data_IF_970420912473
#
_entry.id   IF_970420912473
#
_cell.length_a   1.000
_cell.length_b   1.000
_cell.length_c   1.000
_cell.angle_alpha   90.00
_cell.angle_beta   90.00
_cell.angle_gamma   90.00
#
_symmetry.space_group_name_H-M   'P 1'
#
loop_
_entity.id
_entity.type
_entity.pdbx_description
1 polymer ?
#
# COMPACT_ATOMS: atom_id res chain seq x y z
N UNK A 1 -1.72 -10.35 -21.28
CA UNK A 1 -0.84 -9.65 -20.13
C UNK A 1 -1.37 -9.48 -19.21
N UNK A 2 -1.00 -10.37 -18.42
CA UNK A 2 -1.07 -10.61 -16.64
C UNK A 2 -1.38 -9.25 -15.89
N UNK A 3 -2.77 -8.83 -16.04
CA UNK A 3 -2.91 -7.58 -15.07
C UNK A 3 -3.09 -8.07 -13.67
N UNK A 4 -2.54 -9.11 -13.26
CA UNK A 4 -2.47 -9.36 -12.11
C UNK A 4 -0.92 -8.51 -11.48
N UNK A 5 -0.56 -7.57 -10.19
CA UNK A 5 0.38 -6.87 -9.98
C UNK A 5 0.87 -7.89 -8.87
N UNK A 6 2.21 -7.63 -8.92
CA UNK A 6 3.55 -8.20 -8.17
C UNK A 6 3.96 -7.25 -6.82
N UNK A 7 4.52 -7.15 -6.02
CA UNK A 7 5.21 -6.36 -4.94
C UNK A 7 6.05 -7.07 -3.79
N UNK A 8 7.29 -6.51 -3.45
CA UNK A 8 7.51 -7.13 -2.42
C UNK A 8 7.58 -6.45 -0.99
N UNK A 9 6.71 -6.92 -0.04
CA UNK A 9 6.86 -6.37 1.38
C UNK A 9 7.94 -6.89 2.35
N UNK A 10 8.05 -5.19 3.31
CA UNK A 10 9.26 -5.39 4.09
C UNK A 10 8.86 -5.39 5.58
N UNK A 11 8.88 -5.51 6.34
CA UNK A 11 8.63 -4.82 7.81
C UNK A 11 9.67 -4.14 8.78
N UNK A 12 10.09 -3.11 8.07
CA UNK A 12 12.22 -2.88 8.84
C UNK A 12 11.43 -2.38 10.48
N UNK A 13 10.37 -2.31 10.70
CA UNK A 13 10.38 -1.83 12.05
C UNK A 13 8.92 -2.69 12.70
N UNK A 14 9.14 -3.31 13.20
CA UNK A 14 7.74 -4.27 13.89
C UNK A 14 7.68 -4.25 15.26
N UNK A 15 6.88 -3.49 16.13
CA UNK A 15 7.12 -3.70 17.47
C UNK A 15 5.39 -3.35 17.72
N UNK A 16 5.00 -3.26 18.88
CA UNK A 16 3.88 -3.40 19.52
C UNK A 16 3.20 -2.08 19.61
N UNK A 17 3.70 -0.86 19.23
CA UNK A 17 3.09 0.22 19.35
C UNK A 17 2.76 0.96 17.95
N UNK A 18 4.00 0.79 17.10
CA UNK A 18 4.39 1.43 15.37
C UNK A 18 4.80 0.82 14.63
N UNK A 19 4.55 -0.18 13.81
CA UNK A 19 5.12 -0.69 12.72
C UNK A 19 5.07 -0.26 11.30
N UNK A 20 6.06 -0.21 10.46
CA UNK A 20 5.92 -0.09 8.96
C UNK A 20 5.99 -0.80 8.09
N UNK A 21 5.04 -0.92 7.58
CA UNK A 21 4.93 -1.82 6.00
C UNK A 21 5.54 -0.83 4.99
N UNK A 22 6.79 -2.05 4.42
CA UNK A 22 7.63 -1.11 2.93
C UNK A 22 6.85 -1.38 2.02
N UNK A 23 6.08 -1.10 1.22
CA UNK A 23 6.12 -2.10 -0.38
C UNK A 23 7.26 -1.32 -1.23
N UNK A 24 7.18 -2.10 -1.71
CA UNK A 24 8.24 -2.07 -3.06
C UNK A 24 8.15 -2.96 -4.31
N UNK A 25 9.11 -2.75 -5.63
CA UNK A 25 8.86 -3.95 -6.46
C UNK A 25 7.87 -4.04 -7.06
N UNK A 26 6.75 -3.47 -7.32
CA UNK A 26 5.57 -3.22 -7.55
C UNK A 26 5.64 -3.70 -9.49
N UNK A 27 5.36 -4.08 -10.04
CA UNK A 27 5.34 -4.72 -11.28
C UNK A 27 4.28 -5.79 -11.71
N UNK A 28 3.77 -5.80 -12.91
CA UNK A 28 3.43 -6.97 -13.46
C UNK A 28 3.60 -8.07 -13.04
N UNK A 29 2.92 -9.09 -13.29
CA UNK A 29 3.77 -10.75 -13.13
C UNK A 29 4.62 -10.88 -14.54
N UNK A 30 4.28 -10.21 -15.35
CA UNK A 30 5.12 -10.50 -16.75
C UNK A 30 6.92 -9.92 -16.51
N UNK A 31 6.47 -8.95 -15.28
CA UNK A 31 7.75 -8.07 -15.18
C UNK A 31 7.88 -6.75 -16.20
N UNK A 32 6.78 -6.27 -16.39
CA UNK A 32 6.44 -5.40 -17.11
C UNK A 32 5.60 -4.05 -15.90
N UNK A 33 6.78 -2.95 -16.33
CA UNK A 33 6.31 -1.39 -15.62
C UNK A 33 4.93 -1.63 -15.33
N UNK A 34 3.83 -1.36 -13.73
CA UNK A 34 2.16 -0.95 -14.07
C UNK A 34 2.46 0.70 -14.57
N UNK A 35 1.61 1.02 -15.16
CA UNK A 35 1.00 2.55 -15.49
C UNK A 35 -0.12 2.69 -15.15
N UNK A 36 0.16 4.03 -14.05
CA UNK A 36 -1.12 3.85 -13.33
C UNK A 36 -1.83 5.68 -14.23
N UNK A 37 -3.08 5.17 -14.15
CA UNK A 37 -3.99 6.60 -15.51
C UNK A 37 -4.04 7.50 -14.57
N UNK A 38 -4.49 6.99 -12.97
CA UNK A 38 -5.52 7.98 -12.14
C UNK A 38 -5.51 7.37 -10.96
N UNK A 39 -5.46 6.23 -10.29
CA UNK A 39 -5.29 5.90 -9.15
C UNK A 39 -4.54 4.01 -8.73
N UNK A 40 -3.86 4.52 -7.90
CA UNK A 40 -3.19 2.92 -7.64
C UNK A 40 -4.07 2.85 -6.42
N UNK A 41 -4.66 1.67 -6.41
CA UNK A 41 -5.56 1.37 -4.80
C UNK A 41 -5.04 -0.17 -4.26
N UNK A 42 -5.16 0.20 -2.93
CA UNK A 42 -4.45 -0.81 -2.18
C UNK A 42 -5.41 -0.90 -1.47
N UNK A 43 -5.64 -2.25 -0.91
CA UNK A 43 -6.84 -3.19 -0.07
C UNK A 43 -5.87 -3.96 1.02
N UNK A 44 -5.52 -3.97 2.59
CA UNK A 44 -4.80 -4.93 2.98
C UNK A 44 -5.77 -4.47 4.27
N UNK A 45 -5.22 -5.25 5.47
CA UNK A 45 -5.81 -5.59 6.88
C UNK A 45 -4.68 -4.51 7.86
N UNK A 46 -5.67 -4.38 8.81
CA UNK A 46 -4.71 -3.30 9.56
C UNK A 46 -5.19 -3.54 11.11
N UNK A 47 -4.29 -3.55 12.13
CA UNK A 47 -5.03 -3.61 13.67
C UNK A 47 -5.53 -2.81 14.10
N UNK A 48 -5.25 -1.62 13.39
CA UNK A 48 -6.49 0.09 13.61
C UNK A 48 -6.34 0.35 12.61
N UNK A 49 -7.33 1.58 12.77
CA UNK A 49 -7.77 2.84 11.35
C UNK A 49 -6.34 3.24 10.87
N UNK A 50 -6.99 3.43 9.36
CA UNK A 50 -5.48 4.20 8.52
C UNK A 50 -5.95 5.00 8.13
N UNK A 51 -5.29 6.35 8.22
CA UNK A 51 -5.75 8.00 7.94
C UNK A 51 -4.48 7.99 6.42
N UNK A 52 -5.21 8.17 5.70
CA UNK A 52 -4.25 8.53 4.13
C UNK A 52 -3.34 9.25 4.27
N UNK A 53 -3.61 10.06 4.51
CA UNK A 53 -2.55 11.74 4.63
C UNK A 53 -1.25 11.63 5.70
N UNK A 54 -1.45 10.56 6.86
CA UNK A 54 -0.87 10.76 7.76
C UNK A 54 -0.03 9.45 8.09
N UNK A 55 -0.83 8.44 7.65
CA UNK A 55 0.10 7.08 7.88
C UNK A 55 0.54 6.47 6.29
N UNK A 56 0.51 6.96 5.78
CA UNK A 56 1.20 6.88 4.32
C UNK A 56 2.71 7.92 4.01
N UNK A 57 3.25 7.02 3.60
CA UNK A 57 4.90 8.07 2.66
C UNK A 57 5.03 7.49 1.65
N UNK A 58 5.09 7.90 0.28
CA UNK A 58 5.21 8.18 -0.89
C UNK A 58 6.30 8.37 -1.37
N UNK A 59 7.37 7.38 -1.58
CA UNK A 59 8.45 8.26 -2.96
C UNK A 59 8.30 7.57 -3.96
N UNK A 60 8.32 8.79 -5.20
CA UNK A 60 8.25 8.60 -6.36
C UNK A 60 9.50 9.51 -7.16
N UNK A 61 9.89 8.91 -8.27
CA UNK A 61 10.56 9.44 -9.35
C UNK A 61 10.34 9.35 -10.49
N UNK A 62 9.84 10.40 -11.18
CA UNK A 62 10.31 12.09 -10.47
C UNK A 62 9.18 11.93 -9.06
N UNK A 63 9.28 13.44 -8.86
CA UNK A 63 8.68 13.46 -7.86
C UNK A 63 7.35 13.79 -8.33
N UNK A 64 6.11 13.19 -7.26
CA UNK A 64 4.27 13.42 -8.15
C UNK A 64 4.06 13.88 -6.27
N UNK A 65 3.14 14.85 -6.23
CA UNK A 65 2.53 15.03 -4.64
C UNK A 65 0.94 13.53 -5.13
N UNK A 66 1.54 13.51 -4.52
CA UNK A 66 -0.42 11.79 -4.41
C UNK A 66 -0.68 12.03 -2.80
N UNK A 67 -1.58 12.02 -2.36
CA UNK A 67 -2.49 12.30 -1.03
C UNK A 67 -2.92 11.06 -1.02
N UNK A 68 -3.16 9.68 -0.50
CA UNK A 68 -3.84 9.02 -0.39
C UNK A 68 -4.80 9.07 0.28
N UNK A 69 -5.84 8.72 0.37
CA UNK A 69 -7.46 8.76 0.74
C UNK A 69 -7.39 7.19 1.47
N UNK A 70 -8.60 7.07 2.42
CA UNK A 70 -8.79 5.55 3.54
C UNK A 70 -9.90 5.75 3.28
N UNK A 71 -10.52 4.19 3.22
CA UNK A 71 -11.49 4.13 3.98
C UNK A 71 -11.46 2.80 4.79
N UNK A 72 -11.62 3.06 6.04
CA UNK A 72 -11.65 1.56 7.26
C UNK A 72 -13.13 1.19 7.59
N UNK A 73 -12.96 0.17 7.53
CA UNK A 73 -14.12 -1.03 7.89
C UNK A 73 -13.54 -2.04 9.03
N UNK A 74 -13.87 -1.75 10.10
CA UNK A 74 -13.99 -3.07 11.07
C UNK A 74 -14.59 -4.45 10.75
N UNK A 75 -13.83 -5.30 10.66
CA UNK A 75 -14.53 -6.71 10.24
C UNK A 75 -14.32 -7.22 11.62
N UNK A 76 -12.98 -7.26 12.72
CA UNK A 76 -13.66 -7.94 14.43
C UNK A 76 -13.07 -6.95 15.03
N UNK A 77 -12.56 -7.10 16.34
CA UNK A 77 -12.81 -6.45 17.50
C UNK A 77 -10.64 -6.33 17.67
N UNK A 78 -10.21 -6.51 16.07
CA UNK A 78 -8.79 -6.26 16.23
C UNK A 78 -8.44 -6.04 14.93
N UNK A 79 -9.38 -5.73 13.50
CA UNK A 79 -8.83 -5.94 12.45
C UNK A 79 -9.74 -4.82 12.01
N UNK A 80 -9.02 -3.60 10.98
CA UNK A 80 -9.79 -3.16 9.84
C UNK A 80 -9.72 -3.82 8.63
N UNK A 81 -10.49 -3.80 7.68
CA UNK A 81 -10.07 -4.26 6.77
C UNK A 81 -9.98 -2.37 5.70
N UNK A 82 -9.36 -2.35 4.99
CA UNK A 82 -8.40 -0.60 4.75
C UNK A 82 -8.58 -0.89 2.93
N UNK A 83 -9.35 0.28 2.53
CA UNK A 83 -8.97 0.67 0.86
C UNK A 83 -8.43 1.75 1.12
N UNK A 84 -7.38 1.78 0.51
CA UNK A 84 -6.22 3.23 0.06
C UNK A 84 -6.36 3.42 -1.15
N UNK A 85 -6.89 4.46 -1.91
CA UNK A 85 -6.57 5.33 -3.15
C UNK A 85 -5.46 6.06 -3.33
N UNK A 86 -4.27 5.91 -3.58
CA UNK A 86 -3.58 6.83 -4.56
C UNK A 86 -3.55 7.64 -5.40
N UNK A 87 -3.71 8.80 -5.37
CA UNK A 87 -4.75 9.43 -6.44
C UNK A 87 -3.37 10.06 -7.36
N UNK A 88 -2.78 9.88 -8.15
CA UNK A 88 -1.87 10.78 -9.09
C UNK A 88 -2.27 11.89 -10.29
N UNK A 89 -2.10 12.77 -10.25
CA UNK A 89 -2.04 13.80 -11.10
C UNK A 89 -2.08 14.13 -12.48
N UNK A 90 -1.27 13.04 -12.80
CA UNK A 90 -0.83 12.98 -14.36
C UNK A 90 -0.74 11.32 -14.60
N UNK A 91 -0.77 10.78 -15.58
CA UNK A 91 -0.29 9.48 -15.86
C UNK A 91 1.40 9.12 -15.26
N UNK A 92 1.59 7.90 -14.51
CA UNK A 92 2.67 7.33 -13.86
C UNK A 92 2.97 5.84 -14.17
N UNK A 93 4.39 6.06 -14.76
CA UNK A 93 4.99 4.35 -14.91
C UNK A 93 5.73 4.14 -13.40
N UNK A 94 5.19 3.50 -12.96
CA UNK A 94 6.22 2.83 -11.51
C UNK A 94 7.33 2.45 -12.11
N UNK A 95 9.08 2.58 -11.38
CA UNK A 95 9.67 2.30 -11.52
C UNK A 95 10.76 1.59 -10.05
N UNK A 96 11.59 1.29 -10.19
CA UNK A 96 12.76 0.73 -9.24
C UNK A 96 12.72 1.45 -7.69
N UNK A 97 12.72 3.23 -7.89
CA UNK A 97 12.52 3.75 -7.00
C UNK A 97 11.32 3.94 -6.01
N UNK A 98 10.13 3.70 -6.78
CA UNK A 98 9.24 3.89 -6.28
C UNK A 98 8.91 2.94 -5.05
N UNK A 99 8.39 3.84 -3.81
CA UNK A 99 8.29 2.67 -2.38
C UNK A 99 6.93 3.66 -1.53
N UNK A 100 6.12 2.48 -1.13
CA UNK A 100 5.28 3.18 -0.35
C UNK A 100 5.07 2.49 1.07
N UNK A 101 5.57 3.46 1.94
CA UNK A 101 5.52 3.03 4.05
C UNK A 101 3.97 3.38 3.80
N UNK A 102 3.81 2.23 4.70
CA UNK A 102 2.81 2.75 5.68
C UNK A 102 3.02 2.41 6.92
N UNK A 103 2.54 3.43 8.19
CA UNK A 103 2.89 3.28 9.11
C UNK A 103 1.42 2.90 10.09
N UNK A 104 1.50 2.17 10.94
CA UNK A 104 0.92 1.27 11.71
C UNK A 104 0.75 1.93 13.00
N UNK A 105 0.24 2.38 13.73
CA UNK A 105 -0.21 2.36 15.04
C UNK A 105 -1.26 1.91 16.08
N UNK A 106 -0.66 0.60 15.77
CA UNK A 106 -1.01 -0.62 16.37
C UNK A 106 0.00 -2.11 16.56
N UNK A 107 -0.53 -2.91 17.34
CA UNK A 107 0.20 -4.46 17.90
C UNK A 107 0.27 -5.16 16.70
N UNK A 108 1.35 -4.95 15.71
CA UNK A 108 1.50 -6.21 14.45
C UNK A 108 2.75 -7.27 14.83
N UNK A 109 3.02 -7.73 16.08
CA UNK A 109 4.14 -8.46 16.46
C UNK A 109 3.31 -9.91 16.76
N UNK A 110 1.71 -9.98 16.98
CA UNK A 110 1.14 -11.42 17.12
C UNK A 110 0.81 -11.64 16.08
N UNK A 111 0.99 -11.31 14.85
CA UNK A 111 -0.21 -11.92 13.55
C UNK A 111 0.26 -10.81 12.06
N UNK A 112 1.44 -10.78 12.21
CA UNK A 112 2.36 -10.14 10.86
C UNK A 112 1.93 -10.68 9.75
N UNK A 113 1.79 -11.41 9.65
CA UNK A 113 1.46 -12.17 8.26
C UNK A 113 0.40 -12.20 7.89
N UNK A 114 -0.94 -11.91 8.50
CA UNK A 114 -2.35 -11.62 8.45
C UNK A 114 -2.29 -10.31 7.78
N UNK A 115 -2.00 -9.29 8.18
CA UNK A 115 -1.75 -8.18 7.95
C UNK A 115 -0.89 -7.99 6.55
N UNK A 116 0.49 -8.57 6.30
CA UNK A 116 1.46 -8.29 4.89
C UNK A 116 0.79 -9.57 4.10
N UNK A 117 0.19 -10.58 3.64
CA UNK A 117 -0.37 -11.20 3.11
C UNK A 117 -1.88 -11.04 2.33
N UNK A 118 -2.51 -9.79 3.55
CA UNK A 118 -3.75 -9.47 3.08
C UNK A 118 -3.40 -8.41 1.69
N UNK A 119 -2.04 -7.79 1.61
CA UNK A 119 -2.26 -6.70 1.19
C UNK A 119 -2.61 -7.17 -0.81
N UNK A 120 -3.22 -6.31 -1.24
CA UNK A 120 -3.89 -6.45 -2.95
C UNK A 120 -3.52 -5.08 -2.97
N UNK A 121 -3.00 -4.81 -4.10
CA UNK A 121 -2.57 -3.59 -5.16
C UNK A 121 -3.28 -4.00 -6.85
N UNK A 122 -4.03 -2.93 -6.91
CA UNK A 122 -5.06 -2.80 -7.98
C UNK A 122 -4.26 -1.13 -9.12
N UNK A 123 -4.19 -1.44 -10.02
CA UNK A 123 -3.99 0.15 -11.03
C UNK A 123 -6.01 0.47 -11.92
N UNK A 124 -6.02 1.65 -11.64
CA UNK A 124 -7.24 1.58 -12.77
C UNK A 124 -7.05 0.73 -14.15
N UNK A 125 -8.29 0.93 -14.33
CA UNK A 125 -8.05 0.31 -16.01
C UNK A 125 -8.66 1.60 -17.25
N UNK A 126 -7.59 2.01 -18.05
CA UNK A 126 -7.62 3.42 -18.72
C UNK A 126 -9.71 3.32 -18.96
#
# INVERSE_FOLDING_TARGET
>A
MSNKITFKVAEPNVNRYYSVLKITDIRHEDGSAVKVQKTLDIAFKSPVEIIGGRDFSINADPWEEISPTTTNTEIDSSTFAVAAKLPFPKPYTINDRFVIDIGINGDMTKDIKRYTESIVITQDSE
#
